data_IF_357550213173
#
_entry.id   IF_357550213173
#
_cell.length_a   1.000
_cell.length_b   1.000
_cell.length_c   1.000
_cell.angle_alpha   90.00
_cell.angle_beta   90.00
_cell.angle_gamma   90.00
#
_symmetry.space_group_name_H-M   'P 1'
#
loop_
_entity.id
_entity.type
_entity.pdbx_description
1 polymer ?
#
# COMPACT_ATOMS: atom_id res chain seq x y z
N UNK A 1 -23.53 -0.70 -28.12
CA UNK A 1 -22.93 -1.23 -26.29
C UNK A 1 -23.07 -2.62 -26.59
N UNK A 2 -21.96 -3.43 -26.32
CA UNK A 2 -22.12 -4.44 -25.53
C UNK A 2 -21.20 -5.00 -24.50
N UNK A 3 -20.99 -4.83 -23.50
CA UNK A 3 -20.87 -5.95 -22.65
C UNK A 3 -19.86 -6.33 -22.24
N UNK A 4 -19.13 -5.47 -20.71
CA UNK A 4 -17.63 -5.64 -20.29
C UNK A 4 -17.85 -7.18 -19.65
N UNK A 5 -16.93 -7.68 -19.95
CA UNK A 5 -16.68 -8.95 -19.91
C UNK A 5 -15.75 -9.14 -18.78
N UNK A 6 -16.08 -9.87 -17.67
CA UNK A 6 -15.46 -10.15 -15.99
C UNK A 6 -14.56 -11.25 -16.43
N UNK A 7 -13.20 -10.83 -15.86
CA UNK A 7 -11.53 -11.34 -15.54
C UNK A 7 -11.14 -12.21 -14.20
N UNK A 8 -11.70 -13.12 -13.79
CA UNK A 8 -10.59 -13.70 -12.59
C UNK A 8 -9.65 -13.77 -12.68
N UNK A 9 -8.53 -12.83 -12.37
CA UNK A 9 -7.28 -13.23 -12.21
C UNK A 9 -7.07 -14.39 -10.79
N UNK A 10 -6.97 -15.30 -10.40
CA UNK A 10 -6.24 -16.41 -8.95
C UNK A 10 -5.62 -15.93 -8.14
N UNK A 11 -5.27 -15.83 -7.33
CA UNK A 11 -4.47 -15.55 -6.65
C UNK A 11 -3.17 -16.44 -6.63
N UNK A 12 -1.73 -15.68 -6.40
CA UNK A 12 -0.34 -16.61 -6.45
C UNK A 12 -0.27 -17.68 -5.36
N UNK A 13 -0.35 -18.27 -5.61
CA UNK A 13 -0.65 -19.87 -4.08
C UNK A 13 0.49 -19.62 -3.68
N UNK A 14 0.43 -19.49 -2.35
CA UNK A 14 1.84 -19.30 -1.14
C UNK A 14 2.47 -20.76 -1.27
N UNK A 15 2.15 -21.98 -2.35
CA UNK A 15 3.29 -22.96 -1.74
C UNK A 15 2.71 -23.56 -3.68
N UNK A 16 3.62 -24.53 -4.60
CA UNK A 16 3.47 -25.11 -5.41
C UNK A 16 2.80 -26.28 -5.02
N UNK A 17 1.93 -26.61 -4.14
CA UNK A 17 1.03 -27.53 -3.87
C UNK A 17 -0.30 -27.21 -4.20
N UNK A 18 -0.49 -25.64 -3.60
CA UNK A 18 -1.85 -24.95 -3.84
C UNK A 18 -1.61 -24.16 -5.39
N UNK A 19 -0.40 -24.14 -5.63
CA UNK A 19 -0.70 -23.36 -7.19
C UNK A 19 -0.84 -24.80 -8.09
N UNK A 20 -0.74 -25.94 -8.64
CA UNK A 20 -0.70 -27.15 -8.86
C UNK A 20 -2.45 -27.70 -8.64
N UNK A 21 -2.99 -27.44 -7.30
CA UNK A 21 -4.51 -27.77 -7.35
C UNK A 21 -5.09 -27.03 -7.84
N UNK A 22 -4.64 -25.98 -8.15
CA UNK A 22 -5.83 -24.72 -8.40
C UNK A 22 -5.40 -24.55 -9.92
N UNK A 23 -4.38 -24.62 -10.67
CA UNK A 23 -4.18 -24.64 -12.07
C UNK A 23 -4.77 -25.77 -12.84
N UNK A 24 -5.76 -26.11 -12.18
CA UNK A 24 -6.54 -27.29 -13.34
C UNK A 24 -7.95 -26.40 -13.63
N UNK A 25 -7.78 -25.80 -13.27
CA UNK A 25 -8.71 -24.39 -13.04
C UNK A 25 -8.57 -23.37 -13.59
N UNK A 26 -7.54 -22.60 -13.94
CA UNK A 26 -7.12 -21.76 -14.00
C UNK A 26 -6.10 -21.33 -15.35
N UNK A 27 -5.50 -22.83 -15.59
CA UNK A 27 -4.79 -22.50 -16.97
C UNK A 27 -5.54 -21.80 -18.02
N UNK A 28 -6.99 -21.97 -18.26
CA UNK A 28 -7.38 -21.40 -19.72
C UNK A 28 -7.90 -20.07 -20.07
N UNK A 29 -7.14 -19.51 -18.83
CA UNK A 29 -7.90 -18.08 -18.58
C UNK A 29 -6.62 -17.20 -18.12
N UNK A 30 -5.21 -17.64 -17.81
CA UNK A 30 -4.18 -17.45 -17.10
C UNK A 30 -3.61 -15.57 -18.18
N UNK A 31 -3.91 -15.61 -19.17
CA UNK A 31 -3.25 -14.35 -19.70
C UNK A 31 -4.68 -12.93 -20.09
N UNK A 32 -4.71 -12.53 -19.13
CA UNK A 32 -6.13 -10.89 -19.44
C UNK A 32 -5.46 -10.24 -19.79
N UNK A 33 -6.05 -9.44 -20.47
CA UNK A 33 -6.02 -7.78 -21.08
C UNK A 33 -5.88 -6.81 -19.67
N UNK A 34 -7.05 -7.27 -18.71
CA UNK A 34 -7.15 -6.40 -17.37
C UNK A 34 -6.54 -7.06 -15.99
N UNK A 35 -7.05 -6.55 -14.78
CA UNK A 35 -6.25 -7.42 -13.81
C UNK A 35 -6.83 -7.22 -12.74
N UNK A 36 -7.64 -7.85 -11.98
CA UNK A 36 -8.55 -7.97 -10.91
C UNK A 36 -7.93 -8.76 -9.97
N UNK A 37 -7.21 -8.15 -8.46
CA UNK A 37 -6.66 -8.74 -7.55
C UNK A 37 -8.11 -9.82 -6.52
N UNK A 38 -7.31 -10.65 -6.08
CA UNK A 38 -7.71 -11.51 -5.29
C UNK A 38 -6.97 -11.93 -4.06
N UNK A 39 -7.57 -11.20 -3.09
CA UNK A 39 -6.78 -11.47 -1.61
C UNK A 39 -7.25 -12.92 -0.66
N UNK A 40 -6.09 -13.47 -0.93
CA UNK A 40 -6.87 -15.00 -0.14
C UNK A 40 -5.34 -15.07 1.50
N UNK A 41 -6.16 -15.23 2.25
CA UNK A 41 -5.52 -15.36 3.76
C UNK A 41 -5.25 -16.84 3.91
N UNK A 42 -4.20 -17.37 3.94
CA UNK A 42 -3.69 -18.68 4.61
C UNK A 42 -4.33 -18.50 6.21
N UNK A 43 -5.15 -19.53 6.63
CA UNK A 43 -6.24 -20.11 8.29
C UNK A 43 -5.27 -19.57 9.22
N UNK A 44 -5.25 -18.66 10.04
CA UNK A 44 -4.87 -17.93 10.67
C UNK A 44 -3.56 -16.77 10.38
N UNK A 45 -3.43 -16.36 9.41
CA UNK A 45 -2.51 -14.98 9.31
C UNK A 45 -3.05 -14.04 9.68
N UNK A 46 -3.01 -12.91 10.49
CA UNK A 46 -3.27 -11.85 11.34
C UNK A 46 -3.61 -11.06 9.98
N UNK A 47 -4.73 -10.34 9.93
CA UNK A 47 -5.07 -9.17 8.96
C UNK A 47 -4.23 -8.47 9.64
N UNK A 48 -3.16 -7.65 8.85
CA UNK A 48 -1.88 -6.82 9.62
C UNK A 48 -3.24 -5.85 9.50
N UNK A 49 -3.36 -4.58 10.61
CA UNK A 49 -3.90 -3.70 10.24
C UNK A 49 -3.87 -2.52 9.11
N UNK A 50 -4.57 -2.32 8.51
CA UNK A 50 -4.01 -2.14 7.41
C UNK A 50 -4.21 -0.34 7.40
N UNK A 51 -2.72 0.61 7.72
CA UNK A 51 -2.73 1.69 7.98
C UNK A 51 -3.97 2.43 7.11
N UNK A 52 -4.00 2.60 5.98
CA UNK A 52 -5.17 3.48 5.15
C UNK A 52 -6.73 3.15 5.23
N UNK A 53 -6.96 1.90 5.78
CA UNK A 53 -8.58 1.57 6.42
C UNK A 53 -8.68 2.38 7.67
N UNK A 54 -7.86 3.21 8.33
CA UNK A 54 -8.40 3.99 9.26
C UNK A 54 -8.96 5.25 8.77
N UNK A 55 -8.64 5.79 7.36
CA UNK A 55 -8.86 7.08 7.00
C UNK A 55 -9.99 7.13 6.00
N UNK A 56 -10.67 5.50 5.85
CA UNK A 56 -11.28 5.14 5.23
C UNK A 56 -10.72 4.77 3.30
N UNK A 57 -9.48 4.60 3.62
CA UNK A 57 -9.17 4.38 1.94
C UNK A 57 -8.15 2.88 2.06
N UNK A 58 -8.70 1.89 1.86
CA UNK A 58 -8.29 0.37 2.20
C UNK A 58 -7.10 -0.26 0.81
N UNK A 59 -5.77 0.03 1.27
CA UNK A 59 -5.18 -0.79 0.49
C UNK A 59 -4.43 -1.70 0.24
N UNK A 60 -4.69 -2.50 -0.56
CA UNK A 60 -3.69 -3.73 -1.04
C UNK A 60 -2.45 -3.50 -1.55
N UNK A 61 -1.03 -4.06 -0.47
CA UNK A 61 0.26 -3.91 -0.83
C UNK A 61 0.87 -5.12 -1.44
N UNK A 62 1.14 -5.71 -2.64
CA UNK A 62 1.79 -6.64 -3.09
C UNK A 62 3.05 -6.82 -3.31
N UNK A 63 4.14 -6.73 -3.04
CA UNK A 63 5.64 -6.92 -3.37
C UNK A 63 5.76 -8.21 -4.31
N UNK A 64 6.76 -7.27 -5.53
CA UNK A 64 6.87 -8.44 -6.49
C UNK A 64 7.83 -9.25 -6.41
N UNK A 65 8.68 -9.00 -5.72
CA UNK A 65 10.37 -9.68 -5.62
C UNK A 65 10.30 -9.99 -3.79
N UNK A 66 10.25 -11.31 -3.73
CA UNK A 66 10.53 -12.47 -2.51
C UNK A 66 11.84 -12.00 -1.99
N UNK A 67 12.26 -11.40 -0.87
CA UNK A 67 13.17 -11.67 -0.60
C UNK A 67 14.28 -13.04 -0.54
N UNK A 68 15.51 -13.17 -0.96
CA UNK A 68 16.11 -14.45 -0.51
C UNK A 68 16.03 -14.48 0.69
N UNK A 69 15.67 -15.84 1.10
CA UNK A 69 15.72 -16.26 2.49
C UNK A 69 17.20 -16.72 2.40
N UNK A 70 17.70 -16.43 3.77
CA UNK A 70 17.61 -15.69 4.57
C UNK A 70 17.49 -14.17 4.76
N UNK A 71 16.38 -13.35 5.38
CA UNK A 71 16.92 -12.14 4.86
C UNK A 71 17.79 -11.90 5.56
N UNK A 72 19.57 -11.52 5.10
CA UNK A 72 20.27 -10.33 5.47
C UNK A 72 20.17 -9.33 5.75
N UNK A 73 19.57 -8.80 7.00
CA UNK A 73 20.12 -7.62 7.79
C UNK A 73 21.82 -7.34 7.48
N UNK A 74 22.14 -6.48 6.39
CA UNK A 74 23.29 -5.75 5.64
C UNK A 74 24.93 -7.18 5.50
N UNK A 75 24.60 -7.66 4.35
CA UNK A 75 25.85 -7.61 4.01
C UNK A 75 26.20 -7.09 2.93
N UNK A 76 26.77 -6.43 2.82
CA UNK A 76 27.32 -5.50 1.65
C UNK A 76 28.04 -6.44 0.35
N UNK A 77 27.60 -6.73 -0.77
CA UNK A 77 27.80 -7.03 -1.47
C UNK A 77 27.56 -6.93 -2.96
N UNK A 78 28.23 -5.68 -3.35
CA UNK A 78 29.00 -5.37 -5.29
C UNK A 78 27.08 -4.70 -5.60
N UNK A 79 25.72 -4.75 -5.56
CA UNK A 79 25.12 -4.50 -6.06
C UNK A 79 24.71 -3.44 -4.80
N UNK A 80 24.48 -2.25 -5.37
CA UNK A 80 23.77 -0.87 -4.46
C UNK A 80 23.04 -1.64 -3.82
N UNK A 81 22.88 -1.31 -2.63
CA UNK A 81 21.43 -1.93 -1.72
C UNK A 81 20.42 -0.96 -1.57
N UNK A 82 21.26 0.06 -2.12
CA UNK A 82 19.81 1.32 -2.16
C UNK A 82 19.00 1.56 -3.08
N UNK A 83 19.59 0.78 -4.34
CA UNK A 83 18.66 0.82 -5.87
C UNK A 83 17.50 -0.48 -5.37
N UNK A 84 16.78 -1.13 -4.54
CA UNK A 84 15.81 -1.53 -3.97
C UNK A 84 14.91 -1.11 -2.71
N UNK A 85 15.43 0.27 -2.63
CA UNK A 85 14.60 0.53 -1.13
C UNK A 85 13.56 1.73 -1.76
N UNK A 86 12.02 1.46 -1.42
CA UNK A 86 11.14 2.07 -2.10
C UNK A 86 10.61 2.75 -0.59
N UNK A 87 10.55 3.74 -0.15
CA UNK A 87 10.59 4.38 1.24
C UNK A 87 8.65 4.89 1.55
N UNK A 88 8.32 5.21 -0.02
CA UNK A 88 7.12 4.93 -0.16
C UNK A 88 6.01 3.62 0.08
N UNK A 89 6.52 2.45 -0.31
CA UNK A 89 6.22 1.53 -0.24
C UNK A 89 6.23 1.18 1.76
N UNK A 90 7.59 1.71 2.47
CA UNK A 90 7.49 1.44 3.61
C UNK A 90 6.96 1.84 4.45
N UNK A 91 6.41 3.31 3.84
CA UNK A 91 5.68 4.36 4.80
C UNK A 91 3.88 4.16 4.82
N UNK A 92 3.52 3.47 3.61
CA UNK A 92 2.45 2.56 3.40
C UNK A 92 1.80 1.09 4.01
N UNK A 93 3.41 0.86 5.10
CA UNK A 93 3.15 -0.58 5.52
C UNK A 93 3.56 0.30 7.07
N UNK A 94 3.62 0.76 7.35
CA UNK A 94 3.52 1.73 9.09
C UNK A 94 2.61 1.17 9.61
N UNK A 95 2.70 0.69 11.37
CA UNK A 95 2.24 0.42 12.31
C UNK A 95 1.91 1.53 12.43
N UNK A 96 0.28 1.53 12.85
CA UNK A 96 -0.83 2.49 13.36
C UNK A 96 -0.02 2.79 14.99
N UNK A 97 0.21 1.39 15.59
CA UNK A 97 1.19 1.70 16.89
C UNK A 97 2.26 2.34 16.93
N UNK A 98 3.60 2.33 16.24
CA UNK A 98 4.93 2.75 16.90
C UNK A 98 5.11 3.72 15.52
N UNK A 99 4.53 3.56 14.42
CA UNK A 99 5.20 4.49 13.40
C UNK A 99 6.13 4.07 12.67
N UNK A 100 6.09 2.70 12.73
CA UNK A 100 7.40 1.91 11.86
C UNK A 100 6.73 0.55 11.32
N UNK A 101 7.43 0.37 10.00
CA UNK A 101 7.15 -0.53 9.12
C UNK A 101 7.52 -2.16 9.41
N UNK A 102 7.00 -3.04 9.59
CA UNK A 102 7.90 -4.37 9.86
C UNK A 102 9.16 -4.19 9.15
N UNK A 103 9.95 -5.19 9.70
CA UNK A 103 11.25 -5.12 9.33
C UNK A 103 11.87 -5.30 7.70
N UNK A 104 10.94 -6.55 7.72
CA UNK A 104 11.34 -6.70 5.90
C UNK A 104 10.30 -5.24 4.84
N UNK A 105 9.86 -4.88 5.61
CA UNK A 105 9.16 -3.35 5.02
C UNK A 105 10.37 -2.09 5.43
N UNK A 106 11.64 -2.66 6.15
CA UNK A 106 11.66 -0.92 6.23
C UNK A 106 12.89 -0.85 5.16
N UNK A 107 13.90 -1.92 4.51
CA UNK A 107 14.73 -1.68 3.42
C UNK A 107 14.66 -2.44 2.29
N UNK A 108 15.21 -2.88 1.07
CA UNK A 108 15.11 -3.07 -0.33
C UNK A 108 13.91 -4.07 0.06
N UNK A 109 12.51 -2.75 -0.27
CA UNK A 109 11.39 -3.63 -0.54
C UNK A 109 10.95 -4.02 -1.62
N UNK A 110 11.64 -3.00 -2.63
CA UNK A 110 12.37 -3.71 -4.31
C UNK A 110 10.62 -3.05 -4.56
N UNK A 111 9.90 -3.75 -5.85
CA UNK A 111 9.05 -3.29 -6.86
C UNK A 111 7.56 -3.67 -6.02
N UNK A 112 6.88 -2.59 -5.82
CA UNK A 112 5.62 -3.08 -5.12
C UNK A 112 4.42 -2.96 -6.17
N UNK A 113 3.03 -3.60 -6.13
CA UNK A 113 2.03 -2.98 -6.57
C UNK A 113 0.88 -2.60 -5.49
N UNK A 114 0.22 -1.55 -5.71
CA UNK A 114 -0.48 -0.68 -5.18
C UNK A 114 -1.82 -1.15 -5.44
N UNK A 115 -2.82 -1.67 -4.93
CA UNK A 115 -4.46 -1.34 -5.10
C UNK A 115 -5.19 -0.93 -4.60
N UNK A 116 -6.48 -0.69 -4.32
CA UNK A 116 -7.69 -0.74 -3.39
C UNK A 116 -8.23 -1.60 -3.51
N UNK A 117 -8.60 -2.03 -1.77
CA UNK A 117 -9.54 -3.36 -1.84
C UNK A 117 -10.46 -3.43 -2.17
N UNK A 118 -11.39 -2.15 -2.87
CA UNK A 118 -12.47 -2.12 -3.01
C UNK A 118 -12.43 -2.53 -4.84
N UNK A 119 -11.62 -2.60 -4.72
CA UNK A 119 -10.85 -2.58 -6.85
C UNK A 119 -11.33 -1.22 -7.38
N UNK A 120 -11.30 -0.08 -7.36
CA UNK A 120 -11.70 0.77 -7.90
C UNK A 120 -10.51 1.24 -8.02
N UNK A 121 -10.34 1.91 -9.36
CA UNK A 121 -8.96 2.92 -9.65
C UNK A 121 -8.07 3.48 -8.33
N UNK A 122 -7.21 3.58 -8.85
CA UNK A 122 -6.29 4.28 -8.14
C UNK A 122 -5.33 5.59 -8.69
N UNK A 123 -5.46 6.47 -9.07
CA UNK A 123 -4.66 7.34 -9.61
C UNK A 123 -3.51 7.50 -9.08
N UNK A 124 -2.31 8.03 -9.95
CA UNK A 124 -0.89 8.39 -8.87
C UNK A 124 -1.00 9.56 -8.38
N UNK A 125 -1.83 10.64 -8.39
CA UNK A 125 -2.23 11.40 -7.37
C UNK A 125 -3.19 11.25 -6.34
N UNK A 126 -4.24 10.40 -6.51
CA UNK A 126 -5.05 9.86 -5.15
C UNK A 126 -3.43 8.79 -4.72
N UNK A 127 -2.87 7.76 -4.69
CA UNK A 127 -2.14 7.13 -3.67
C UNK A 127 -0.90 8.18 -3.02
N UNK A 128 -0.30 9.24 -4.00
CA UNK A 128 0.23 10.20 -4.01
C UNK A 128 -0.07 11.09 -2.14
N UNK A 129 -1.43 11.11 -2.65
CA UNK A 129 -2.20 12.34 -1.72
C UNK A 129 -1.90 11.25 -0.49
N UNK A 130 -2.32 9.88 -0.17
CA UNK A 130 -2.70 8.82 0.40
C UNK A 130 -1.48 9.08 0.88
N UNK A 131 0.24 8.74 0.20
CA UNK A 131 1.10 9.05 0.78
C UNK A 131 2.06 10.16 1.47
N UNK A 132 1.45 11.39 1.18
CA UNK A 132 1.66 12.51 1.87
C UNK A 132 1.38 12.74 3.03
N UNK A 133 -0.26 12.50 3.31
CA UNK A 133 -0.55 11.97 4.45
C UNK A 133 0.35 11.57 5.78
N UNK A 134 0.29 10.24 5.30
CA UNK A 134 0.92 9.44 6.09
C UNK A 134 2.42 9.83 6.47
N UNK A 135 3.07 10.09 5.40
CA UNK A 135 4.03 11.19 5.69
C UNK A 135 4.26 12.15 6.59
N UNK A 136 3.18 13.22 6.36
CA UNK A 136 2.95 14.02 7.64
C UNK A 136 2.78 13.79 8.90
N UNK A 137 2.13 12.24 8.86
CA UNK A 137 1.63 11.63 9.87
C UNK A 137 3.25 11.57 11.02
N UNK A 138 3.57 10.54 10.01
CA UNK A 138 5.21 10.53 10.69
C UNK A 138 6.15 11.32 11.11
N UNK A 139 6.26 12.85 9.73
CA UNK A 139 6.91 14.02 10.53
C UNK A 139 6.38 14.59 11.73
N UNK A 140 4.77 14.92 12.07
CA UNK A 140 4.61 15.60 13.33
C UNK A 140 3.64 15.14 14.63
N UNK A 141 3.41 13.59 14.13
CA UNK A 141 2.61 13.32 15.26
C UNK A 141 3.73 11.62 15.70
N UNK A 142 4.60 11.05 14.67
CA UNK A 142 5.70 10.00 15.16
C UNK A 142 6.77 10.72 15.74
N UNK A 143 7.68 10.17 16.73
CA UNK A 143 9.12 10.56 17.01
C UNK A 143 8.27 11.26 18.76
N UNK A 144 7.84 11.44 19.12
CA UNK A 144 7.11 12.20 20.39
C UNK A 144 7.99 11.76 21.57
N UNK A 145 8.95 10.36 21.28
CA UNK A 145 9.52 9.92 22.34
C UNK A 145 8.23 9.39 23.40
N UNK A 146 9.28 10.09 24.58
CA UNK A 146 8.31 10.08 25.99
C UNK A 146 7.03 10.62 25.87
N UNK A 147 6.98 11.68 25.50
CA UNK A 147 5.40 12.28 24.91
C UNK A 147 4.27 11.49 24.37
N UNK A 148 4.68 10.31 23.80
CA UNK A 148 3.88 9.68 22.80
C UNK A 148 4.20 8.29 22.86
N UNK A 149 4.16 7.59 23.97
CA UNK A 149 5.46 6.28 23.94
C UNK A 149 4.13 5.12 23.16
N UNK A 150 2.81 5.23 23.44
CA UNK A 150 2.30 4.36 22.79
C UNK A 150 1.80 5.11 21.29
N UNK A 151 1.92 6.03 20.49
CA UNK A 151 1.02 6.56 19.17
C UNK A 151 0.42 7.24 19.67
N UNK A 152 -0.86 7.22 20.84
CA UNK A 152 -2.09 7.71 20.53
C UNK A 152 -2.13 8.95 20.28
N UNK A 153 -1.16 9.89 19.96
CA UNK A 153 -1.44 10.87 19.66
C UNK A 153 -1.54 11.03 17.85
N UNK A 154 -0.61 10.26 17.54
CA UNK A 154 -0.86 9.74 16.11
C UNK A 154 -2.04 9.02 15.76
N UNK A 155 -2.41 8.29 16.40
CA UNK A 155 -3.68 7.63 16.11
C UNK A 155 -4.72 8.44 15.81
N UNK A 156 -4.60 9.55 16.84
CA UNK A 156 -5.90 10.14 16.63
C UNK A 156 -5.92 10.87 15.40
N UNK A 157 -4.67 11.21 15.25
CA UNK A 157 -5.22 12.03 13.72
C UNK A 157 -5.33 11.42 12.36
N UNK A 158 -6.13 9.71 12.50
CA UNK A 158 -6.00 9.11 11.72
C UNK A 158 -7.45 9.15 11.59
N UNK A 159 -8.21 9.78 11.58
CA UNK A 159 -9.80 9.95 11.23
C UNK A 159 -10.06 10.19 9.61
N UNK A 160 -10.91 9.86 9.21
CA UNK A 160 -11.64 10.22 7.81
C UNK A 160 -11.92 11.68 7.47
N UNK A 161 -12.27 12.26 8.14
CA UNK A 161 -12.42 13.52 8.99
C UNK A 161 -10.79 14.29 8.26
N UNK A 162 -10.05 13.92 9.07
CA UNK A 162 -8.70 14.40 9.76
C UNK A 162 -7.74 14.51 7.80
N UNK A 163 -7.95 13.37 7.47
CA UNK A 163 -7.45 12.97 6.24
C UNK A 163 -8.01 14.14 4.77
N UNK A 164 -9.42 14.07 5.13
CA UNK A 164 -9.80 15.00 3.50
C UNK A 164 -9.19 16.28 4.23
N UNK A 165 -9.86 16.60 5.63
CA UNK A 165 -8.85 17.62 5.52
C UNK A 165 -7.92 18.47 4.97
N UNK A 166 -6.71 17.27 5.31
CA UNK A 166 -5.60 17.49 4.44
C UNK A 166 -5.40 17.09 3.01
N UNK A 167 -6.52 16.19 2.64
CA UNK A 167 -5.93 16.00 1.21
C UNK A 167 -6.72 17.36 0.48
N UNK A 168 -7.74 18.28 0.83
CA UNK A 168 -7.74 19.63 0.66
C UNK A 168 -6.50 20.38 0.47
N UNK A 169 -6.30 20.28 1.26
CA UNK A 169 -5.29 21.46 1.51
C UNK A 169 -4.00 21.38 0.67
N UNK A 170 -3.77 20.13 0.59
CA UNK A 170 -2.49 19.27 -0.17
C UNK A 170 -3.52 19.34 -1.77
N UNK A 171 -4.26 19.19 -1.68
CA UNK A 171 -4.79 19.30 -3.74
C UNK A 171 -4.69 20.54 -4.24
N UNK A 172 -5.03 21.88 -3.25
CA UNK A 172 -4.73 23.29 -3.52
C UNK A 172 -3.51 23.64 -3.66
N UNK A 173 -2.92 23.12 -2.70
CA UNK A 173 -1.12 23.51 -2.93
C UNK A 173 -0.23 22.67 -4.05
N UNK A 174 -0.49 21.51 -4.35
CA UNK A 174 -0.58 20.99 -5.92
C UNK A 174 -0.43 21.22 -6.89
N UNK A 175 -1.91 22.42 -6.94
CA UNK A 175 -2.41 22.96 -8.33
C UNK A 175 -1.21 24.19 -8.55
N UNK A 176 -1.25 25.50 -6.96
CA UNK A 176 -0.93 26.26 -6.80
C UNK A 176 0.65 26.22 -7.50
N UNK A 177 1.05 24.92 -7.09
CA UNK A 177 2.62 24.26 -7.77
C UNK A 177 2.68 24.42 -9.08
N UNK A 178 1.35 24.41 -9.58
CA UNK A 178 1.55 23.98 -11.12
C UNK A 178 0.89 22.53 -11.71
N UNK A 179 0.75 21.62 -10.85
CA UNK A 179 0.47 20.40 -11.17
C UNK A 179 -0.93 19.76 -11.04
N UNK A 180 -0.74 19.76 -13.17
CA UNK A 180 -2.26 20.08 -13.77
C UNK A 180 -2.99 18.25 -13.24
N UNK A 181 -2.42 17.09 -12.66
CA UNK A 181 -2.86 15.92 -12.58
C UNK A 181 -3.91 16.35 -11.16
N UNK A 182 -3.64 17.06 -9.93
CA UNK A 182 -4.37 17.24 -9.30
C UNK A 182 -5.69 17.88 -9.71
N UNK A 183 -5.92 18.59 -10.67
CA UNK A 183 -6.92 19.77 -10.49
C UNK A 183 -8.06 18.61 -10.95
N UNK A 184 -8.04 17.17 -11.10
CA UNK A 184 -8.79 15.94 -11.62
C UNK A 184 -9.11 15.03 -10.49
N UNK A 185 -8.45 15.66 -9.07
CA UNK A 185 -8.67 14.75 -8.22
C UNK A 185 -9.79 15.06 -7.58
N UNK A 186 -10.44 13.50 -7.61
CA UNK A 186 -12.00 13.54 -6.69
C UNK A 186 -12.02 13.72 -5.20
N UNK A 187 -12.42 14.47 -4.65
CA UNK A 187 -12.49 14.13 -2.60
C UNK A 187 -13.79 13.84 -2.38
N UNK A 188 -13.78 12.92 -1.05
CA UNK A 188 -13.12 12.32 -0.23
C UNK A 188 -12.36 11.34 -1.57
N UNK A 189 -11.01 10.68 -1.49
CA UNK A 189 -10.76 9.56 -2.12
C UNK A 189 -11.23 8.46 -1.47
N UNK A 190 -11.70 7.41 -1.66
CA UNK A 190 -12.56 6.11 -1.81
C UNK A 190 -13.78 6.16 -1.20
N UNK A 191 -14.88 7.07 -2.11
CA UNK A 191 -16.17 6.34 -2.17
C UNK A 191 -16.23 5.48 -2.94
#
# INVERSE_FOLDING_TARGET
MPEGLVLLVPPRPQSPTCQNSHWKFHKEGCIPEHVTGVTIYCNGERKPERFSARFGVPLLIFRKDSLPEPFRPWRGTEQDPSSLDNQEATYLMISTQFGLAPLEWQCQVGTVTVVRADYKPLTPAELETIWAYISHLISNYYGLGDRDPDGSVARAQMTKEKFLAFSELYKEECIKKGRAEFKNLVLPIGK
#
